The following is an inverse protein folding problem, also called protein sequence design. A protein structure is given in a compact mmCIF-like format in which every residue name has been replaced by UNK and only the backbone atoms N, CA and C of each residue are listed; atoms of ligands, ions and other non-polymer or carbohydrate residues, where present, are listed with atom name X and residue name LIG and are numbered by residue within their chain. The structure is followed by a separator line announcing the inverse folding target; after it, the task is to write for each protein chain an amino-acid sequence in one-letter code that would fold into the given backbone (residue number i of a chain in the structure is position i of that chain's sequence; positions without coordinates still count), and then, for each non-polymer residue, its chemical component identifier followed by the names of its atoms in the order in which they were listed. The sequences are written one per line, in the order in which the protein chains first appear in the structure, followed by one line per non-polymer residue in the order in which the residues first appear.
data_IF_639331032567
#
_entry.id   IF_639331032567
#
_cell.length_a   1.000
_cell.length_b   1.000
_cell.length_c   1.000
_cell.angle_alpha   90.00
_cell.angle_beta   90.00
_cell.angle_gamma   90.00
#
_symmetry.space_group_name_H-M   'P 1'
#
loop_
_entity.id
_entity.type
_entity.pdbx_description
1 polymer ?
#
# COMPACT_ATOMS: atom_id res chain seq x y z
N UNK A 1 -2.61 -19.22 39.28
CA UNK A 1 -1.86 -18.69 38.01
C UNK A 1 -1.38 -19.40 37.05
N UNK A 2 -1.74 -19.62 35.66
CA UNK A 2 -1.45 -20.42 34.31
C UNK A 2 -0.63 -19.84 33.74
N UNK A 3 0.81 -19.93 33.77
CA UNK A 3 1.26 -19.54 32.44
C UNK A 3 1.53 -20.28 31.36
N UNK A 4 1.00 -19.48 29.97
CA UNK A 4 1.66 -20.28 28.98
C UNK A 4 2.71 -19.77 28.16
N UNK A 5 4.11 -20.62 28.79
CA UNK A 5 5.23 -20.03 28.21
C UNK A 5 5.50 -20.19 26.81
N UNK A 6 5.44 -19.32 25.54
CA UNK A 6 5.88 -19.57 24.30
C UNK A 6 7.05 -19.38 24.32
N UNK A 7 7.65 -20.51 23.75
CA UNK A 7 9.07 -20.74 23.54
C UNK A 7 9.93 -19.57 22.78
N UNK A 8 11.45 -19.67 23.23
CA UNK A 8 11.88 -18.65 21.77
C UNK A 8 12.03 -18.66 20.75
N UNK A 9 11.57 -20.18 20.28
CA UNK A 9 11.60 -20.39 18.66
C UNK A 9 10.11 -20.70 17.99
N UNK A 10 9.05 -20.30 19.05
CA UNK A 10 7.68 -19.98 18.49
C UNK A 10 7.44 -18.99 18.10
N UNK A 11 7.91 -18.94 16.45
CA UNK A 11 6.86 -18.14 15.32
C UNK A 11 5.81 -19.38 15.45
N UNK A 12 4.72 -18.85 16.21
CA UNK A 12 3.39 -19.11 16.11
C UNK A 12 2.68 -19.00 14.10
N UNK A 13 3.91 -19.25 13.61
CA UNK A 13 3.65 -18.93 11.80
C UNK A 13 2.79 -20.61 11.34
N UNK A 14 1.69 -20.00 11.49
CA UNK A 14 0.53 -21.06 11.14
C UNK A 14 0.53 -20.54 9.41
N UNK A 15 1.62 -21.27 9.16
CA UNK A 15 1.87 -20.57 7.78
C UNK A 15 0.87 -21.58 6.48
N UNK A 16 0.19 -22.18 7.14
CA UNK A 16 -0.98 -22.76 6.52
C UNK A 16 -2.53 -21.72 6.28
N UNK A 17 -2.52 -20.71 6.81
CA UNK A 17 -3.51 -19.99 7.14
C UNK A 17 -4.55 -20.10 8.42
N UNK A 18 -3.96 -21.13 9.50
CA UNK A 18 -4.80 -21.39 10.37
C UNK A 18 -4.90 -20.49 11.61
N UNK A 19 -6.10 -20.54 11.71
CA UNK A 19 -6.65 -19.29 12.60
C UNK A 19 -6.56 -19.39 13.98
N UNK A 20 -5.41 -19.19 14.88
CA UNK A 20 -5.64 -19.74 16.32
C UNK A 20 -6.78 -18.43 17.22
N UNK A 21 -8.06 -19.20 17.39
CA UNK A 21 -8.74 -18.39 17.99
C UNK A 21 -8.88 -19.05 18.99
N UNK A 22 -8.90 -17.78 20.46
CA UNK A 22 -9.49 -17.72 21.80
C UNK A 22 -10.88 -17.98 21.86
N UNK A 23 -11.49 -18.76 22.48
CA UNK A 23 -12.89 -19.26 23.33
C UNK A 23 -13.43 -18.88 24.40
N UNK A 24 -14.48 -19.22 24.68
CA UNK A 24 -14.77 -18.69 25.97
C UNK A 24 -14.21 -20.05 27.41
N UNK A 25 -13.80 -21.19 26.74
CA UNK A 25 -13.11 -22.34 27.16
C UNK A 25 -11.74 -21.95 28.02
N UNK A 26 -11.36 -20.80 26.99
CA UNK A 26 -9.67 -20.35 27.07
C UNK A 26 -10.05 -19.56 28.36
N UNK A 27 -10.79 -19.15 29.00
CA UNK A 27 -11.15 -17.73 29.90
C UNK A 27 -10.46 -17.80 31.48
N UNK A 28 -10.13 -17.35 31.53
CA UNK A 28 -9.45 -17.15 33.26
C UNK A 28 -10.80 -16.84 33.83
N UNK A 29 -10.04 -16.67 35.59
CA UNK A 29 -11.26 -16.05 36.63
C UNK A 29 -10.39 -14.65 36.95
N UNK A 30 -11.18 -14.23 37.95
CA UNK A 30 -11.28 -12.68 38.58
C UNK A 30 -9.45 -13.48 39.27
N UNK A 31 -9.78 -14.55 39.95
CA UNK A 31 -8.97 -15.25 40.84
C UNK A 31 -7.18 -15.98 40.00
N UNK A 32 -7.69 -16.13 38.98
CA UNK A 32 -7.23 -17.01 37.75
C UNK A 32 -6.87 -16.83 36.62
N UNK A 33 -6.19 -15.27 36.35
CA UNK A 33 -5.78 -14.83 35.00
C UNK A 33 -5.11 -15.87 34.32
N UNK A 34 -5.45 -15.92 32.47
CA UNK A 34 -4.62 -16.44 31.60
C UNK A 34 -3.92 -15.39 31.57
N UNK A 35 -2.33 -15.68 31.50
CA UNK A 35 -1.24 -15.03 31.13
C UNK A 35 -0.17 -15.63 29.92
N UNK A 36 0.13 -15.37 28.77
CA UNK A 36 0.74 -15.26 27.48
C UNK A 36 2.07 -14.37 28.01
N UNK A 37 2.88 -14.89 27.77
CA UNK A 37 4.13 -14.46 27.69
C UNK A 37 5.50 -15.09 27.41
N UNK A 38 6.13 -14.37 27.00
CA UNK A 38 7.82 -15.19 26.55
C UNK A 38 8.16 -15.43 27.56
N UNK A 39 9.41 -16.32 27.63
CA UNK A 39 10.13 -17.17 28.83
C UNK A 39 11.05 -16.26 28.82
N UNK A 40 11.28 -16.12 30.11
CA UNK A 40 12.66 -14.52 30.92
C UNK A 40 13.48 -14.98 30.32
N UNK A 41 13.75 -13.76 29.47
CA UNK A 41 15.32 -13.57 28.49
C UNK A 41 14.63 -14.02 27.19
N UNK A 42 13.66 -14.41 26.50
CA UNK A 42 13.30 -14.51 25.70
C UNK A 42 12.24 -13.23 24.70
N UNK A 43 12.74 -13.47 23.63
CA UNK A 43 11.31 -12.34 23.28
C UNK A 43 10.75 -13.26 21.75
N UNK A 44 9.22 -13.52 22.27
CA UNK A 44 8.11 -13.63 21.78
C UNK A 44 7.96 -13.11 20.27
N UNK A 45 7.71 -13.49 19.00
CA UNK A 45 7.06 -12.66 18.05
C UNK A 45 5.53 -13.73 17.66
N UNK A 46 4.56 -13.29 17.37
CA UNK A 46 3.01 -13.83 16.72
C UNK A 46 3.20 -12.55 15.70
N UNK A 47 3.56 -14.13 14.21
CA UNK A 47 3.58 -13.68 12.82
C UNK A 47 2.70 -14.61 11.92
N UNK A 48 1.80 -13.55 11.44
CA UNK A 48 0.64 -14.52 9.99
C UNK A 48 1.41 -14.28 8.37
N UNK A 49 2.23 -14.33 8.96
CA UNK A 49 2.83 -14.57 7.97
C UNK A 49 3.66 -15.32 7.24
N UNK A 50 4.16 -15.92 5.31
CA UNK A 50 4.54 -17.38 5.41
C UNK A 50 6.25 -16.04 4.84
N UNK A 51 6.99 -17.54 5.25
CA UNK A 51 8.20 -17.15 4.79
C UNK A 51 8.39 -17.08 2.85
N UNK A 52 8.97 -16.50 2.50
CA UNK A 52 9.22 -16.25 0.65
C UNK A 52 10.74 -16.66 0.24
N UNK A 53 11.62 -17.58 0.23
CA UNK A 53 12.92 -17.78 -0.07
C UNK A 53 13.21 -18.30 -1.66
N UNK A 54 12.82 -18.94 -2.52
CA UNK A 54 12.91 -19.23 -3.81
C UNK A 54 12.88 -18.01 -4.85
N UNK A 55 13.45 -16.59 -4.56
CA UNK A 55 14.12 -16.02 -5.30
C UNK A 55 14.82 -15.89 -6.16
N UNK A 56 14.27 -16.19 -7.93
CA UNK A 56 15.23 -15.88 -9.17
C UNK A 56 15.19 -14.73 -9.48
N UNK A 57 16.14 -14.50 -10.68
CA UNK A 57 16.32 -13.69 -11.85
C UNK A 57 14.72 -14.09 -12.40
N UNK A 58 14.31 -12.19 -12.88
CA UNK A 58 13.37 -12.41 -13.56
C UNK A 58 13.56 -12.97 -15.52
N UNK A 59 13.43 -13.91 -15.88
CA UNK A 59 13.26 -14.14 -16.96
C UNK A 59 12.39 -14.53 -18.53
N UNK A 60 11.49 -13.84 -17.71
CA UNK A 60 10.39 -13.70 -18.65
C UNK A 60 10.26 -12.53 -19.43
N UNK A 61 10.04 -12.38 -20.80
CA UNK A 61 10.62 -11.68 -21.77
C UNK A 61 9.40 -10.45 -21.22
N UNK A 62 7.89 -10.36 -21.45
CA UNK A 62 6.73 -9.94 -21.23
C UNK A 62 7.05 -9.17 -20.20
N UNK A 63 7.60 -9.56 -18.57
CA UNK A 63 7.76 -8.73 -17.42
C UNK A 63 9.09 -8.00 -17.79
N UNK A 64 10.12 -8.59 -18.43
CA UNK A 64 11.74 -7.52 -18.66
C UNK A 64 11.24 -6.54 -19.56
N UNK A 65 10.41 -6.48 -20.54
CA UNK A 65 9.96 -5.36 -21.38
C UNK A 65 9.45 -4.33 -20.28
N UNK A 66 8.90 -4.50 -19.31
CA UNK A 66 8.39 -3.47 -18.33
C UNK A 66 9.08 -2.87 -17.60
N UNK A 67 9.90 -3.34 -17.48
CA UNK A 67 11.41 -2.63 -16.67
C UNK A 67 12.31 -1.96 -17.79
N UNK A 68 12.62 -1.12 -17.12
CA UNK A 68 13.92 0.02 -17.52
C UNK A 68 14.94 -0.95 -17.74
N UNK A 69 16.10 -0.76 -18.46
CA UNK A 69 17.40 -1.99 -19.38
C UNK A 69 18.34 -2.14 -17.78
N UNK A 70 18.33 -0.91 -17.06
CA UNK A 70 19.29 -0.75 -16.15
C UNK A 70 18.53 -1.38 -14.62
N UNK A 71 17.53 -2.00 -14.78
CA UNK A 71 16.68 -2.88 -13.61
C UNK A 71 16.46 -4.21 -13.77
N UNK A 72 16.82 -4.28 -14.85
CA UNK A 72 16.46 -5.91 -15.55
C UNK A 72 17.56 -6.84 -14.68
N UNK A 73 18.63 -6.57 -14.16
CA UNK A 73 19.85 -7.48 -14.11
C UNK A 73 19.19 -7.64 -12.62
N UNK A 74 18.80 -6.30 -11.68
CA UNK A 74 18.43 -6.31 -10.59
C UNK A 74 17.27 -7.03 -9.88
N UNK A 75 16.30 -7.02 -10.80
CA UNK A 75 15.00 -7.78 -10.16
C UNK A 75 15.21 -9.14 -9.92
N UNK A 76 14.38 -9.60 -8.77
CA UNK A 76 14.17 -10.77 -8.10
C UNK A 76 12.63 -10.94 -8.31
N UNK A 77 12.06 -12.37 -8.62
CA UNK A 77 10.98 -13.12 -8.84
C UNK A 77 11.02 -14.52 -8.08
N UNK A 78 9.47 -14.53 -7.13
CA UNK A 78 9.41 -15.80 -6.23
C UNK A 78 7.92 -16.38 -6.61
N UNK A 79 7.43 -17.20 -6.50
CA UNK A 79 6.22 -17.92 -6.77
C UNK A 79 5.50 -17.69 -5.83
N UNK A 80 4.22 -16.89 -5.22
CA UNK A 80 3.68 -16.45 -3.83
C UNK A 80 2.91 -17.80 -3.87
N UNK A 81 2.31 -18.53 -5.15
CA UNK A 81 1.32 -19.62 -5.07
C UNK A 81 2.53 -21.02 -4.53
N UNK A 82 3.65 -21.03 -4.99
CA UNK A 82 4.10 -21.97 -4.19
C UNK A 82 5.26 -21.72 -2.81
N UNK A 83 4.94 -20.89 -2.63
CA UNK A 83 4.88 -20.09 -0.92
C UNK A 83 3.87 -20.24 -0.04
N UNK A 84 2.45 -21.17 -0.93
CA UNK A 84 1.28 -21.07 -0.02
C UNK A 84 0.28 -19.74 0.15
N UNK A 85 0.70 -18.32 -0.45
CA UNK A 85 0.16 -17.64 -0.81
C UNK A 85 -1.09 -17.44 -1.86
N UNK A 86 -2.20 -17.96 -1.30
CA UNK A 86 -3.50 -18.00 -2.51
C UNK A 86 -4.03 -16.68 -2.88
N UNK A 87 -4.09 -16.09 -1.98
CA UNK A 87 -4.64 -14.93 -2.13
C UNK A 87 -3.35 -13.33 -1.92
N UNK A 88 -3.29 -12.67 -2.46
CA UNK A 88 -2.10 -11.63 -2.55
C UNK A 88 -2.78 -10.40 -2.29
N UNK A 89 -4.20 -10.20 -2.10
CA UNK A 89 -5.10 -9.01 -1.75
C UNK A 89 -5.32 -8.39 -2.44
N UNK A 90 -5.59 -6.91 -2.20
CA UNK A 90 -5.68 -5.96 -3.98
C UNK A 90 -5.41 -4.40 -3.01
N UNK A 91 -5.18 -3.64 -3.65
CA UNK A 91 -4.92 -2.63 -3.62
C UNK A 91 -6.78 -2.06 -3.15
N UNK A 92 -7.02 -0.98 -2.18
CA UNK A 92 -8.23 -0.29 -1.65
C UNK A 92 -7.80 1.20 -1.41
N UNK A 93 -8.59 1.46 -1.85
CA UNK A 93 -9.07 2.95 -1.23
C UNK A 93 -8.61 3.77 0.18
N UNK A 94 -8.38 4.21 0.42
CA UNK A 94 -7.45 4.46 1.72
C UNK A 94 -7.12 5.73 2.27
N UNK A 95 -6.85 6.07 3.08
CA UNK A 95 -6.68 7.18 4.21
C UNK A 95 -7.92 8.14 4.91
N UNK A 96 -7.83 9.57 4.66
CA UNK A 96 -8.88 10.52 5.50
C UNK A 96 -10.22 9.86 4.82
N UNK A 97 -11.18 10.18 5.46
CA UNK A 97 -12.69 9.47 5.90
C UNK A 97 -12.70 8.41 4.73
N UNK A 98 -11.70 7.66 5.05
CA UNK A 98 -12.19 6.20 4.10
C UNK A 98 -12.42 5.10 5.78
N UNK A 99 -13.29 3.98 4.77
CA UNK A 99 -13.47 3.18 5.65
C UNK A 99 -12.11 1.95 6.28
N UNK A 100 -11.98 1.99 7.12
CA UNK A 100 -10.76 1.02 7.30
C UNK A 100 -10.54 -0.29 7.05
N UNK A 101 -9.60 -0.94 6.46
CA UNK A 101 -10.09 -2.17 5.41
C UNK A 101 -8.53 -2.77 5.80
N UNK A 102 -8.15 -4.17 5.85
CA UNK A 102 -6.98 -4.56 5.81
C UNK A 102 -6.12 -4.26 4.83
N UNK A 103 -4.71 -4.20 5.36
CA UNK A 103 -3.87 -4.15 4.56
C UNK A 103 -3.63 -4.64 3.18
N UNK A 104 -2.56 -4.22 2.12
CA UNK A 104 -2.53 -4.81 0.87
C UNK A 104 -0.79 -5.96 1.54
N UNK A 105 -1.30 -6.83 1.18
CA UNK A 105 -0.09 -7.87 0.96
C UNK A 105 1.43 -6.58 1.53
N UNK A 106 2.52 -6.60 2.46
CA UNK A 106 3.17 -6.27 2.71
C UNK A 106 4.63 -7.64 2.24
N UNK A 107 5.07 -6.95 1.96
CA UNK A 107 6.88 -8.11 2.03
C UNK A 107 7.66 -7.23 3.24
N UNK A 108 8.24 -8.21 3.73
CA UNK A 108 9.33 -7.87 5.04
C UNK A 108 10.79 -8.59 4.56
N UNK A 109 12.02 -8.06 4.62
CA UNK A 109 13.15 -8.47 4.44
C UNK A 109 14.17 -7.92 5.98
N UNK A 110 14.94 -9.10 6.20
CA UNK A 110 15.89 -8.47 7.48
C UNK A 110 15.12 -7.78 8.54
N UNK A 111 13.32 -8.18 8.85
CA UNK A 111 12.50 -7.52 9.39
C UNK A 111 12.03 -6.36 9.59
N UNK A 112 12.62 -5.79 7.79
CA UNK A 112 12.17 -4.24 7.73
C UNK A 112 11.14 -4.25 6.72
N UNK A 113 10.04 -3.61 6.60
CA UNK A 113 9.35 -3.71 5.32
C UNK A 113 9.53 -3.02 4.21
N UNK A 114 9.53 -4.01 3.33
CA UNK A 114 9.95 -3.43 2.06
C UNK A 114 8.81 -2.63 1.26
N UNK A 115 9.20 -1.25 0.30
CA UNK A 115 8.36 -0.54 -0.83
C UNK A 115 7.49 -0.98 -1.84
N UNK A 116 6.37 -1.05 -1.89
CA UNK A 116 6.09 -1.09 -3.19
C UNK A 116 6.63 -0.05 -3.79
N UNK A 117 6.90 -0.89 -5.59
CA UNK A 117 7.29 0.12 -6.43
C UNK A 117 6.91 1.15 -6.67
N UNK A 118 7.64 2.50 -6.74
CA UNK A 118 6.76 3.97 -6.57
C UNK A 118 7.48 4.98 -7.17
N UNK A 119 7.07 6.05 -7.41
CA UNK A 119 7.77 7.28 -8.00
C UNK A 119 6.79 8.55 -7.43
N UNK A 120 7.67 9.33 -6.92
CA UNK A 120 9.22 9.76 -6.65
C UNK A 120 9.46 8.81 -5.58
N UNK A 121 10.72 8.33 -5.19
CA UNK A 121 11.21 7.58 -4.12
C UNK A 121 10.53 7.38 -2.72
N UNK A 122 10.56 6.81 -2.17
CA UNK A 122 10.08 6.35 -0.64
C UNK A 122 10.29 7.86 0.42
N UNK A 123 9.10 8.67 1.00
CA UNK A 123 9.45 9.70 1.37
C UNK A 123 9.05 10.84 0.57
N UNK A 124 9.60 11.16 -0.60
CA UNK A 124 9.55 11.82 -1.52
C UNK A 124 7.82 12.38 -2.21
N UNK A 125 7.75 13.40 -2.75
CA UNK A 125 6.38 13.64 -3.53
C UNK A 125 6.92 14.48 -4.56
N UNK A 126 6.08 14.37 -5.06
CA UNK A 126 5.66 15.84 -6.97
C UNK A 126 4.84 16.49 -6.77
N UNK A 127 4.91 17.67 -7.03
CA UNK A 127 3.85 18.68 -7.38
C UNK A 127 2.96 18.00 -7.97
N UNK A 128 1.66 18.63 -8.09
CA UNK A 128 0.75 18.72 -9.31
C UNK A 128 0.88 20.14 -9.54
N UNK A 129 1.05 19.40 -10.97
CA UNK A 129 1.33 20.53 -11.61
C UNK A 129 0.17 22.13 -12.45
N UNK A 130 -1.49 21.35 -12.26
CA UNK A 130 -2.42 21.87 -12.16
C UNK A 130 -3.68 21.13 -12.28
N UNK A 131 -4.75 21.90 -12.01
CA UNK A 131 -5.91 21.35 -11.62
C UNK A 131 -6.45 21.34 -12.98
N UNK A 132 -7.78 19.92 -13.76
CA UNK A 132 -8.54 20.29 -14.65
C UNK A 132 -9.94 21.18 -14.56
N UNK A 133 -10.47 21.60 -15.18
CA UNK A 133 -11.51 22.36 -15.05
C UNK A 133 -11.64 23.30 -13.36
N UNK A 134 -10.36 24.19 -13.37
CA UNK A 134 -10.17 24.41 -12.40
C UNK A 134 -11.64 25.57 -11.79
N UNK A 135 -11.81 26.12 -10.80
CA UNK A 135 -12.79 26.84 -10.50
C UNK A 135 -12.47 27.63 -9.32
N UNK A 136 -12.41 29.05 -8.78
CA UNK A 136 -11.97 29.94 -7.93
C UNK A 136 -12.97 29.17 -6.52
N UNK A 137 -12.45 28.75 -5.40
CA UNK A 137 -13.10 28.80 -4.07
C UNK A 137 -13.36 29.85 -3.21
N UNK A 138 -14.06 30.34 -2.30
CA UNK A 138 -14.54 31.06 -1.68
C UNK A 138 -12.79 32.20 -0.75
N UNK A 139 -11.46 31.24 -0.90
CA UNK A 139 -10.58 32.08 -0.55
C UNK A 139 -9.86 32.22 -1.92
N UNK A 140 -10.92 32.21 -3.72
CA UNK A 140 -9.09 32.88 -4.24
C UNK A 140 -8.36 31.74 -4.58
N UNK A 141 -8.66 30.39 -4.42
CA UNK A 141 -7.79 29.00 -4.52
C UNK A 141 -8.29 28.57 -5.74
N UNK A 142 -7.37 28.11 -6.78
CA UNK A 142 -7.89 27.54 -7.81
C UNK A 142 -7.78 25.91 -7.43
N UNK A 143 -9.25 25.82 -7.34
CA UNK A 143 -9.83 24.47 -7.05
C UNK A 143 -10.45 24.06 -7.75
N UNK A 144 -10.28 22.19 -7.93
CA UNK A 144 -11.00 21.27 -9.00
C UNK A 144 -11.45 20.09 -8.43
N UNK A 145 -11.68 19.22 -8.31
CA UNK A 145 -12.30 17.71 -8.53
C UNK A 145 -11.29 16.70 -9.24
N UNK A 146 -11.27 15.65 -8.04
CA UNK A 146 -9.65 14.78 -7.91
C UNK A 146 -10.33 13.66 -8.81
N UNK A 147 -11.93 13.40 -9.34
CA UNK A 147 -11.53 12.58 -10.28
C UNK A 147 -11.88 13.58 -11.94
N UNK A 148 -12.40 14.75 -12.07
CA UNK A 148 -12.15 15.37 -12.82
C UNK A 148 -10.63 15.67 -13.43
N UNK A 149 -9.61 14.87 -12.43
CA UNK A 149 -8.17 15.19 -12.80
C UNK A 149 -7.45 16.18 -13.20
N UNK A 150 -6.13 15.73 -13.19
CA UNK A 150 -5.00 17.21 -12.34
C UNK A 150 -3.78 17.14 -13.80
N UNK A 151 -2.52 17.70 -13.94
CA UNK A 151 -1.96 17.67 -14.49
C UNK A 151 -0.70 17.62 -13.51
N UNK A 152 0.65 16.37 -13.89
CA UNK A 152 1.63 16.23 -13.46
C UNK A 152 3.11 17.08 -14.15
N UNK A 153 3.79 17.10 -13.21
CA UNK A 153 5.32 17.35 -13.97
C UNK A 153 6.15 16.59 -14.27
N UNK A 154 6.99 16.87 -15.33
CA UNK A 154 7.93 16.04 -15.59
C UNK A 154 7.76 14.46 -16.79
N UNK A 155 8.92 13.78 -17.46
CA UNK A 155 8.29 12.97 -18.20
C UNK A 155 8.31 11.72 -17.95
N UNK A 156 8.54 11.04 -15.94
CA UNK A 156 8.81 10.19 -15.70
C UNK A 156 7.58 9.19 -15.91
N UNK A 157 6.26 9.02 -16.34
CA UNK A 157 5.22 7.84 -16.34
C UNK A 157 5.02 7.73 -17.78
N UNK A 158 6.13 8.51 -18.79
CA UNK A 158 6.18 8.08 -20.39
C UNK A 158 6.93 6.92 -20.11
N UNK A 159 7.21 6.57 -19.16
CA UNK A 159 8.44 5.24 -19.40
C UNK A 159 7.54 4.10 -18.72
N UNK A 160 5.78 4.69 -18.44
CA UNK A 160 5.31 3.20 -17.43
C UNK A 160 4.96 2.67 -19.01
N UNK A 161 4.93 0.75 -18.69
CA UNK A 161 4.38 -0.16 -19.61
C UNK A 161 2.91 0.34 -19.03
N UNK A 162 1.61 0.46 -19.88
CA UNK A 162 0.47 0.11 -19.45
C UNK A 162 0.44 -0.46 -18.55
N UNK A 163 -0.40 -0.21 -17.22
CA UNK A 163 -0.97 -0.86 -16.13
C UNK A 163 -2.37 -0.42 -15.74
N UNK A 164 -3.41 -1.38 -15.51
CA UNK A 164 -4.65 -1.41 -14.92
C UNK A 164 -4.85 -1.07 -13.69
N UNK A 165 -3.85 -1.23 -12.75
CA UNK A 165 -3.62 -1.24 -11.19
C UNK A 165 -2.83 -0.54 -10.70
N UNK A 166 -2.57 1.27 -11.50
CA UNK A 166 -2.08 2.59 -10.93
C UNK A 166 -2.56 2.89 -9.84
N UNK A 167 -2.45 3.04 -8.68
CA UNK A 167 -2.55 3.90 -7.42
C UNK A 167 -1.83 5.30 -7.21
N UNK A 168 -2.78 6.24 -6.63
CA UNK A 168 -2.05 7.48 -6.16
C UNK A 168 -1.77 7.78 -4.81
N UNK A 169 -0.87 8.18 -4.13
CA UNK A 169 -0.93 8.63 -2.89
C UNK A 169 -0.72 9.98 -2.38
N UNK A 170 -1.37 10.76 -2.30
CA UNK A 170 -1.12 12.44 -1.87
C UNK A 170 -1.74 13.11 -1.20
N UNK A 171 -1.82 14.35 -1.21
CA UNK A 171 -2.25 15.42 -0.27
C UNK A 171 -3.32 16.46 -1.57
N UNK A 172 -4.34 16.66 -1.52
CA UNK A 172 -5.14 17.22 -2.45
C UNK A 172 -5.36 18.58 -2.32
N UNK A 173 -6.33 19.48 -1.49
CA UNK A 173 -6.47 20.52 -0.85
C UNK A 173 -5.31 20.86 0.35
N UNK A 174 -5.68 19.96 1.14
CA UNK A 174 -4.85 19.77 2.87
C UNK A 174 -3.97 18.70 3.18
N UNK A 175 -3.09 19.67 3.29
CA UNK A 175 -1.76 18.50 3.54
C UNK A 175 -2.18 17.59 5.08
N UNK A 176 -3.01 17.62 5.66
CA UNK A 176 -3.46 16.82 6.75
C UNK A 176 -4.28 15.88 5.76
N UNK A 177 -4.74 16.05 5.14
CA UNK A 177 -5.80 15.31 4.44
C UNK A 177 -5.61 14.16 2.92
N UNK A 178 -4.55 12.86 3.94
CA UNK A 178 -4.20 12.10 2.57
C UNK A 178 -5.01 11.10 2.14
N UNK A 179 -5.27 10.89 0.71
CA UNK A 179 -5.64 9.19 0.20
C UNK A 179 -4.77 8.59 -0.70
N UNK A 180 -5.10 7.24 -0.90
CA UNK A 180 -4.41 6.39 -1.69
C UNK A 180 -6.28 6.48 -3.27
N UNK A 181 -5.60 6.71 -4.04
CA UNK A 181 -6.89 6.95 -5.20
C UNK A 181 -6.28 5.41 -6.31
N UNK A 182 -7.31 5.65 -6.82
CA UNK A 182 -7.24 4.41 -8.26
C UNK A 182 -7.09 5.12 -9.37
N UNK A 183 -5.86 5.21 -10.21
CA UNK A 183 -5.73 6.06 -11.87
C UNK A 183 -7.16 5.22 -12.33
N UNK A 184 -7.67 5.93 -12.79
CA UNK A 184 -8.43 5.04 -14.62
C UNK A 184 -7.86 5.65 -15.88
N UNK A 185 -7.42 7.09 -15.33
CA UNK A 185 -6.85 7.54 -16.85
C UNK A 185 -5.36 8.03 -16.79
N UNK A 186 -4.20 7.54 -17.32
CA UNK A 186 -2.93 8.72 -17.14
C UNK A 186 -2.88 8.79 -18.61
N UNK A 187 -2.49 9.83 -19.42
CA UNK A 187 -2.50 10.63 -20.27
C UNK A 187 -0.78 11.53 -20.33
N UNK A 188 -0.04 10.29 -21.39
CA UNK A 188 1.58 11.20 -21.46
C UNK A 188 1.44 12.25 -21.71
N UNK A 189 0.86 12.79 -22.80
CA UNK A 189 0.69 13.61 -24.09
C UNK A 189 0.27 14.93 -23.23
N UNK A 190 -0.49 14.97 -22.49
CA UNK A 190 -1.68 15.98 -22.02
C UNK A 190 -1.03 16.12 -20.52
N UNK A 191 -0.24 14.70 -20.08
CA UNK A 191 0.28 14.70 -18.88
C UNK A 191 -1.13 14.82 -17.65
N UNK A 192 -2.01 14.32 -18.20
CA UNK A 192 -3.07 14.50 -16.63
C UNK A 192 -3.26 13.01 -16.45
N UNK A 193 -3.85 12.87 -15.17
CA UNK A 193 -4.21 11.98 -14.63
C UNK A 193 -5.80 12.41 -14.08
N UNK A 194 -6.50 10.67 -14.34
CA UNK A 194 -7.56 11.01 -13.43
C UNK A 194 -7.55 9.80 -12.73
N UNK A 195 -8.95 10.10 -11.72
CA UNK A 195 -8.48 9.38 -10.57
C UNK A 195 -10.32 8.93 -10.45
N UNK A 196 -10.64 7.27 -10.21
CA UNK A 196 -12.02 6.70 -9.68
C UNK A 196 -12.49 7.75 -8.53
N UNK A 197 -14.11 7.73 -9.03
CA UNK A 197 -14.62 9.02 -8.26
C UNK A 197 -14.78 8.38 -6.85
N UNK A 198 -15.30 9.01 -6.14
CA UNK A 198 -15.69 8.90 -4.60
C UNK A 198 -16.80 8.43 -4.72
N UNK A 199 -17.34 7.26 -4.23
CA UNK A 199 -18.93 6.84 -3.82
C UNK A 199 -19.61 7.96 -3.36
N UNK A 200 -20.49 8.24 -3.33
CA UNK A 200 -21.43 9.61 -3.33
C UNK A 200 -21.97 9.95 -1.73
N UNK A 201 -21.56 9.57 -0.85
CA UNK A 201 -21.74 9.73 0.52
C UNK A 201 -20.81 10.46 1.33
N UNK A 202 -19.77 11.14 0.69
CA UNK A 202 -18.34 12.30 0.76
C UNK A 202 -18.41 13.40 -0.32
N UNK A 203 -18.71 14.92 0.66
CA UNK A 203 -18.05 15.72 -0.77
C UNK A 203 -16.47 15.53 -0.98
N UNK A 204 -16.56 15.43 -2.46
CA UNK A 204 -15.36 15.25 -3.01
C UNK A 204 -14.00 16.64 -2.41
N UNK A 205 -13.57 15.65 -1.71
CA UNK A 205 -12.22 16.82 -1.37
C UNK A 205 -11.71 17.84 -2.49
N UNK A 206 -11.20 19.18 -2.47
CA UNK A 206 -11.03 20.04 -3.78
C UNK A 206 -9.24 19.44 -3.77
N UNK A 207 -8.91 19.57 -5.46
CA UNK A 207 -7.52 19.26 -5.28
C UNK A 207 -7.25 21.08 -5.31
N UNK A 208 -5.76 21.09 -4.71
CA UNK A 208 -5.16 22.94 -4.93
C UNK A 208 -4.13 22.55 -5.66
N UNK A 209 -3.18 22.98 -6.61
CA UNK A 209 -1.87 22.95 -6.88
C UNK A 209 -1.00 23.58 -6.10
N UNK A 210 -1.59 24.57 -5.27
CA UNK A 210 -0.33 25.63 -4.42
C UNK A 210 -0.06 24.77 -3.22
N UNK A 211 -1.04 23.54 -2.44
CA UNK A 211 -0.69 22.40 -1.40
C UNK A 211 -0.83 20.99 -1.57
N UNK A 212 -0.99 20.69 -2.86
CA UNK A 212 -0.64 19.27 -3.52
C UNK A 212 0.39 18.52 -3.71
N UNK A 213 1.14 17.26 -3.49
CA UNK A 213 1.33 16.65 -3.72
C UNK A 213 1.03 15.28 -4.02
N UNK A 214 1.97 14.23 -4.47
CA UNK A 214 1.72 12.99 -4.82
C UNK A 214 2.62 12.02 -5.23
N UNK A 215 2.53 10.88 -4.68
CA UNK A 215 3.61 9.57 -4.62
C UNK A 215 2.66 8.64 -5.86
N UNK A 216 3.21 7.93 -6.73
CA UNK A 216 2.29 7.34 -7.27
C UNK A 216 2.74 5.45 -7.54
N UNK A 217 2.01 4.53 -6.98
CA UNK A 217 2.36 3.42 -6.67
C UNK A 217 1.96 2.45 -7.81
N UNK A 218 2.84 1.40 -8.21
CA UNK A 218 3.01 0.05 -9.21
C UNK A 218 2.70 -0.87 -9.01
#
# INVERSE_FOLDING_TARGET
MLHLFVNPAAILNQGDGSKHTFTAEDSGTADAHVTIRAEEGATARLLGGVPVTDFRPVTDPAVLARLEPQARAHVRVADLRAAGVADCGHFSRRGFSCKITPAHLELFYGGRPMTVAQWPKAGEFTRIAGVVDARASEWSEHVGDLAGGFHYAGDRPRRWAPNDNLWIHGYWCYDWANSYERVTRLDVETRTIETAPRTASTPSSPISASTSSISSKS
#
